data_IF_286146436389
#
_entry.id   IF_286146436389
#
_cell.length_a   1.000
_cell.length_b   1.000
_cell.length_c   1.000
_cell.angle_alpha   90.00
_cell.angle_beta   90.00
_cell.angle_gamma   90.00
#
_symmetry.space_group_name_H-M   'P 1'
#
loop_
_entity.id
_entity.type
_entity.pdbx_description
1 polymer ?
#
# COMPACT_ATOMS: atom_id res chain seq x y z
N UNK A 1 22.91 12.64 -12.27
CA UNK A 1 22.95 11.60 -12.67
C UNK A 1 22.96 10.51 -11.14
N UNK A 2 23.87 10.70 -10.17
CA UNK A 2 23.52 9.68 -8.76
C UNK A 2 22.72 9.51 -8.12
N UNK A 3 21.08 10.92 -7.81
CA UNK A 3 20.67 10.71 -6.92
C UNK A 3 19.53 9.66 -7.51
N UNK A 4 19.37 9.68 -9.35
CA UNK A 4 17.97 9.00 -9.60
C UNK A 4 18.62 7.17 -9.66
N UNK A 5 19.46 6.84 -9.32
CA UNK A 5 20.25 5.47 -9.24
C UNK A 5 19.70 5.38 -7.54
N UNK A 6 19.86 6.11 -6.39
CA UNK A 6 19.07 5.53 -5.18
C UNK A 6 18.03 5.28 -5.29
N UNK A 7 17.07 5.92 -5.56
CA UNK A 7 15.83 6.03 -6.07
C UNK A 7 15.43 4.76 -6.69
N UNK A 8 15.84 4.68 -7.80
CA UNK A 8 15.64 3.04 -8.59
C UNK A 8 16.10 2.04 -7.55
N UNK A 9 17.58 1.96 -7.11
CA UNK A 9 17.78 1.48 -6.26
C UNK A 9 16.98 0.89 -5.13
N UNK A 10 16.59 2.01 -4.50
CA UNK A 10 15.48 2.21 -3.04
C UNK A 10 13.97 1.07 -3.46
N UNK A 11 13.65 1.33 -4.90
CA UNK A 11 12.33 0.72 -5.40
C UNK A 11 12.86 -0.76 -5.82
N UNK A 12 13.66 -0.79 -6.14
CA UNK A 12 14.10 -2.33 -6.45
C UNK A 12 14.52 -2.77 -5.52
N UNK A 13 14.79 -2.54 -4.09
CA UNK A 13 15.17 -3.35 -3.15
C UNK A 13 13.71 -3.13 -2.53
N UNK A 14 12.85 -2.14 -2.16
CA UNK A 14 11.32 -2.69 -1.56
C UNK A 14 10.34 -3.52 -2.46
N UNK A 15 10.48 -3.34 -3.83
CA UNK A 15 9.88 -4.23 -4.73
C UNK A 15 10.41 -5.74 -4.45
N UNK A 16 11.69 -5.69 -4.70
CA UNK A 16 12.40 -6.76 -4.49
C UNK A 16 12.20 -7.70 -2.91
N UNK A 17 11.93 -6.84 -2.09
CA UNK A 17 11.58 -7.81 -0.62
C UNK A 17 10.08 -8.26 -0.64
N UNK A 18 9.45 -7.32 -0.86
CA UNK A 18 8.00 -7.64 -1.02
C UNK A 18 7.31 -8.76 -2.04
N UNK A 19 7.90 -9.14 -3.18
CA UNK A 19 8.01 -10.06 -4.17
C UNK A 19 8.70 -10.91 -3.21
N UNK A 20 9.67 -11.10 -2.72
CA UNK A 20 10.52 -12.02 -2.28
C UNK A 20 9.66 -12.93 -1.06
N UNK A 21 8.73 -11.98 -0.01
CA UNK A 21 8.45 -12.27 1.03
C UNK A 21 7.06 -13.17 0.30
N UNK A 22 6.52 -12.25 -0.47
CA UNK A 22 5.11 -13.14 -1.19
C UNK A 22 5.57 -14.30 -1.64
N UNK A 23 6.33 -14.21 -2.69
CA UNK A 23 6.84 -15.52 -3.04
C UNK A 23 6.91 -16.95 -2.42
N UNK A 24 7.26 -16.42 -0.87
CA UNK A 24 7.78 -17.41 0.00
C UNK A 24 6.53 -17.60 0.79
N UNK A 25 5.76 -17.13 1.04
CA UNK A 25 4.36 -17.34 1.72
C UNK A 25 3.54 -18.13 0.16
N UNK A 26 3.25 -17.37 -1.05
CA UNK A 26 2.64 -18.79 -1.77
C UNK A 26 3.35 -20.04 -2.24
N UNK A 27 4.66 -20.16 -1.99
CA UNK A 27 5.40 -21.09 -2.11
C UNK A 27 4.89 -22.30 -1.21
N UNK A 28 5.01 -21.97 0.57
CA UNK A 28 4.39 -23.06 1.30
C UNK A 28 3.26 -23.06 1.10
N UNK A 29 1.90 -22.03 0.75
CA UNK A 29 0.83 -22.38 0.48
C UNK A 29 0.62 -23.13 -0.36
N UNK A 30 1.07 -23.41 -1.47
CA UNK A 30 1.04 -24.00 -2.43
C UNK A 30 1.74 -25.56 -2.04
N UNK A 31 2.67 -25.80 -1.45
CA UNK A 31 3.03 -26.93 -0.86
C UNK A 31 2.04 -27.52 -0.19
N UNK A 32 1.53 -26.78 0.91
CA UNK A 32 0.57 -27.39 2.12
C UNK A 32 -0.70 -27.10 1.75
N UNK A 33 -1.14 -26.80 0.62
CA UNK A 33 -2.34 -27.53 0.10
C UNK A 33 -2.14 -28.24 -0.88
N UNK A 34 -0.89 -28.96 -1.60
CA UNK A 34 -0.63 -30.10 -2.11
C UNK A 34 -1.01 -31.21 -0.89
N UNK A 35 -0.24 -30.89 -0.44
CA UNK A 35 0.09 -32.20 1.18
C UNK A 35 -1.08 -32.47 1.34
N UNK A 36 -2.00 -31.70 2.08
CA UNK A 36 -3.04 -31.46 2.46
C UNK A 36 -4.67 -31.89 1.31
N UNK A 37 -4.31 -31.58 0.33
CA UNK A 37 -5.27 -32.24 -0.99
C UNK A 37 -4.88 -34.27 -0.66
N UNK A 38 -3.63 -34.21 -1.09
CA UNK A 38 -2.93 -36.02 -1.25
C UNK A 38 -3.04 -36.47 -0.14
N UNK A 39 -2.84 -35.36 1.16
CA UNK A 39 -3.75 -36.60 2.84
C UNK A 39 -5.01 -36.92 2.48
N UNK A 40 -5.72 -35.87 2.33
CA UNK A 40 -7.92 -36.36 2.24
C UNK A 40 -7.59 -36.84 1.55
N UNK A 41 -7.34 -37.27 0.33
CA UNK A 41 -7.76 -38.42 -0.68
C UNK A 41 -7.17 -39.50 -0.43
N UNK A 42 -5.50 -39.57 0.19
CA UNK A 42 -4.94 -41.08 0.32
C UNK A 42 -5.85 -41.66 1.54
N UNK A 43 -6.67 -40.72 2.33
CA UNK A 43 -7.75 -40.87 3.75
C UNK A 43 -9.03 -41.30 3.74
N UNK A 44 -9.72 -40.77 2.20
CA UNK A 44 -10.71 -41.23 1.82
C UNK A 44 -10.69 -42.70 0.93
N UNK A 45 -9.72 -42.55 0.60
CA UNK A 45 -9.26 -44.33 -0.27
C UNK A 45 -9.52 -45.16 0.70
N UNK A 46 -8.52 -45.03 1.81
CA UNK A 46 -8.11 -46.14 2.60
C UNK A 46 -9.41 -46.20 3.72
N UNK A 47 -10.30 -45.40 3.91
CA UNK A 47 -11.40 -45.41 4.45
C UNK A 47 -12.78 -46.08 3.42
N UNK A 48 -12.83 -45.96 2.27
CA UNK A 48 -13.52 -46.95 1.40
C UNK A 48 -12.93 -48.39 1.62
N UNK A 49 -11.96 -48.67 1.72
CA UNK A 49 -11.50 -50.15 1.37
C UNK A 49 -11.55 -50.76 2.74
N UNK A 50 -11.68 -50.10 4.13
CA UNK A 50 -11.75 -50.54 5.05
C UNK A 50 -13.15 -50.90 5.14
N UNK A 51 -14.33 -49.89 4.80
CA UNK A 51 -15.71 -50.30 4.58
C UNK A 51 -15.82 -51.89 3.97
N UNK A 52 -15.28 -51.57 2.80
CA UNK A 52 -15.44 -52.67 1.62
C UNK A 52 -15.53 -53.74 2.75
N UNK A 53 -13.56 -53.85 2.94
CA UNK A 53 -13.27 -54.92 3.49
C UNK A 53 -14.07 -55.37 4.72
N UNK A 54 -14.60 -54.94 5.58
CA UNK A 54 -15.15 -55.05 6.90
C UNK A 54 -16.51 -55.17 6.71
N UNK A 55 -16.96 -54.94 5.71
CA UNK A 55 -18.50 -55.62 5.46
C UNK A 55 -18.17 -57.09 4.59
N UNK A 56 -16.95 -57.23 4.05
CA UNK A 56 -17.44 -58.93 3.55
C UNK A 56 -16.62 -59.79 4.34
N UNK A 57 -15.67 -59.17 4.89
CA UNK A 57 -15.50 -60.04 6.20
C UNK A 57 -16.37 -60.39 7.58
N UNK A 58 -16.97 -59.19 8.19
CA UNK A 58 -18.39 -59.98 9.01
C UNK A 58 -19.23 -60.83 8.02
N UNK A 59 -19.65 -60.50 6.95
CA UNK A 59 -20.78 -62.12 6.02
C UNK A 59 -19.79 -63.03 6.22
N UNK A 60 -18.50 -63.02 5.75
CA UNK A 60 -18.01 -64.35 5.43
C UNK A 60 -17.85 -64.85 6.56
N UNK A 61 -16.93 -64.87 7.91
CA UNK A 61 -16.86 -65.22 8.87
C UNK A 61 -18.02 -65.91 9.35
N UNK A 62 -19.23 -65.75 9.33
CA UNK A 62 -20.86 -66.15 9.33
C UNK A 62 -20.80 -67.54 8.49
N UNK A 63 -20.27 -67.16 7.40
CA UNK A 63 -20.39 -68.53 6.67
C UNK A 63 -19.15 -70.04 6.45
N UNK A 64 -18.28 -69.39 6.54
CA UNK A 64 -17.23 -70.68 7.25
C UNK A 64 -17.16 -71.76 7.91
N UNK A 65 -16.60 -72.86 7.71
CA UNK A 65 -16.95 -73.96 8.73
C UNK A 65 -15.93 -74.47 8.85
N UNK A 66 -14.83 -74.75 7.46
CA UNK A 66 -13.55 -75.83 7.15
C UNK A 66 -12.54 -74.89 6.89
N UNK A 67 -11.50 -74.36 7.95
CA UNK A 67 -10.37 -73.88 7.64
C UNK A 67 -9.80 -73.82 6.03
N UNK A 68 -9.38 -73.35 5.49
CA UNK A 68 -8.69 -73.33 3.78
C UNK A 68 -9.59 -74.15 2.78
N UNK A 69 -10.85 -73.87 3.05
CA UNK A 69 -11.77 -74.41 2.21
C UNK A 69 -12.38 -73.62 1.69
N UNK A 70 -13.16 -73.25 0.22
CA UNK A 70 -13.49 -72.41 -0.11
C UNK A 70 -15.35 -73.05 -0.01
N UNK A 71 -16.31 -72.87 1.05
CA UNK A 71 -17.31 -73.33 0.99
C UNK A 71 -17.96 -72.45 -0.43
N UNK A 72 -19.67 -73.64 -0.91
CA UNK A 72 -19.71 -72.79 -2.06
C UNK A 72 -20.82 -71.53 -1.93
N UNK A 73 -20.84 -71.15 -0.71
CA UNK A 73 -21.80 -70.08 0.25
C UNK A 73 -20.78 -68.89 -0.50
N UNK A 74 -19.85 -69.07 -0.63
CA UNK A 74 -18.53 -67.79 -0.69
C UNK A 74 -18.82 -67.49 -1.84
N UNK A 75 -18.88 -68.26 -2.92
CA UNK A 75 -19.45 -68.09 -4.82
C UNK A 75 -20.54 -66.62 -4.43
N UNK A 76 -21.76 -66.49 -3.53
CA UNK A 76 -22.62 -65.98 -3.55
C UNK A 76 -22.59 -64.60 -2.97
N UNK A 77 -21.24 -64.28 -1.99
CA UNK A 77 -21.06 -63.14 -1.53
C UNK A 77 -20.17 -62.39 -2.82
N UNK A 78 -19.03 -63.21 -3.56
CA UNK A 78 -18.35 -62.71 -4.47
C UNK A 78 -18.31 -63.55 -5.62
N UNK A 79 -19.22 -62.96 -6.68
CA UNK A 79 -20.05 -63.82 -8.48
C UNK A 79 -18.55 -63.82 -8.74
N UNK A 80 -17.53 -62.94 -8.87
CA UNK A 80 -16.73 -62.70 -9.55
C UNK A 80 -15.48 -63.76 -9.05
N UNK A 81 -15.77 -64.67 -8.23
CA UNK A 81 -14.70 -65.46 -7.90
C UNK A 81 -13.92 -66.67 -8.65
N UNK A 82 -12.82 -66.48 -9.18
CA UNK A 82 -11.86 -67.37 -9.62
C UNK A 82 -10.72 -68.44 -8.85
N UNK A 83 -11.57 -69.71 -8.45
CA UNK A 83 -10.66 -70.53 -7.58
C UNK A 83 -9.30 -71.06 -8.19
N UNK A 84 -8.29 -70.67 -7.67
CA UNK A 84 -6.68 -71.23 -8.11
C UNK A 84 -6.95 -72.96 -8.70
N UNK A 85 -6.14 -72.86 -9.66
CA UNK A 85 -6.01 -74.11 -10.60
C UNK A 85 -7.49 -74.54 -11.74
N UNK A 86 -8.05 -73.39 -11.43
CA UNK A 86 -9.13 -73.85 -12.97
C UNK A 86 -9.23 -72.50 -14.06
N UNK A 87 -9.43 -72.91 -15.40
CA UNK A 87 -9.33 -72.28 -16.57
C UNK A 87 -10.56 -70.72 -16.14
N UNK A 88 -9.81 -69.86 -15.61
CA UNK A 88 -10.57 -68.73 -15.06
C UNK A 88 -10.41 -67.83 -16.78
N UNK A 89 -11.34 -68.80 -17.94
CA UNK A 89 -11.67 -67.52 -18.97
C UNK A 89 -12.75 -67.02 -19.25
N UNK A 90 -12.22 -65.44 -19.34
CA UNK A 90 -13.66 -64.90 -19.01
C UNK A 90 -14.97 -64.74 -19.57
N UNK A 91 -15.76 -65.36 -18.85
CA UNK A 91 -16.68 -64.68 -19.74
C UNK A 91 -18.02 -65.55 -18.76
N UNK A 92 -18.39 -64.41 -17.22
CA UNK A 92 -19.47 -64.70 -16.61
C UNK A 92 -20.11 -63.34 -16.69
N UNK A 93 -21.11 -62.98 -17.68
CA UNK A 93 -22.37 -61.89 -17.26
C UNK A 93 -23.26 -62.41 -16.23
N UNK A 94 -22.68 -62.38 -14.99
CA UNK A 94 -23.62 -62.76 -14.02
C UNK A 94 -23.90 -61.44 -12.62
N UNK A 95 -25.18 -60.58 -12.72
CA UNK A 95 -25.89 -60.36 -11.70
C UNK A 95 -25.25 -59.34 -10.78
N UNK A 96 -26.05 -57.49 -10.93
CA UNK A 96 -26.08 -56.82 -9.80
C UNK A 96 -26.01 -57.15 -8.91
N UNK A 97 -25.30 -57.55 -8.46
CA UNK A 97 -25.32 -57.82 -7.05
C UNK A 97 -24.17 -57.09 -5.54
N UNK A 98 -23.09 -57.04 -6.63
CA UNK A 98 -22.07 -55.86 -6.12
C UNK A 98 -21.29 -55.16 -7.35
N UNK A 99 -21.96 -54.40 -7.35
CA UNK A 99 -21.28 -52.94 -8.29
C UNK A 99 -20.33 -52.31 -8.27
N UNK A 100 -20.07 -52.74 -6.46
CA UNK A 100 -18.67 -52.00 -6.44
C UNK A 100 -17.43 -52.63 -7.26
N UNK A 101 -17.24 -54.25 -7.65
CA UNK A 101 -16.02 -54.88 -7.79
C UNK A 101 -15.84 -54.75 -8.93
N UNK A 102 -16.92 -54.40 -10.04
CA UNK A 102 -16.85 -54.22 -11.37
C UNK A 102 -16.34 -53.12 -11.80
N UNK A 103 -16.76 -51.81 -11.17
CA UNK A 103 -16.76 -50.65 -11.97
C UNK A 103 -15.72 -49.73 -11.20
N UNK A 104 -14.98 -49.91 -10.72
CA UNK A 104 -14.00 -49.15 -9.35
C UNK A 104 -12.26 -49.63 -9.11
N UNK A 105 -12.42 -50.94 -9.97
CA UNK A 105 -11.02 -50.80 -9.90
C UNK A 105 -10.65 -52.03 -8.26
N UNK A 106 -11.68 -52.39 -7.77
CA UNK A 106 -11.28 -53.21 -6.77
C UNK A 106 -10.63 -54.83 -7.19
N UNK A 107 -10.09 -55.51 -6.18
CA UNK A 107 -9.49 -56.85 -6.36
C UNK A 107 -9.78 -57.81 -4.92
N UNK A 108 -10.47 -58.69 -5.03
CA UNK A 108 -10.11 -59.27 -3.62
C UNK A 108 -9.10 -60.90 -4.17
N UNK A 109 -8.72 -61.14 -2.94
CA UNK A 109 -7.41 -62.50 -2.58
C UNK A 109 -8.25 -63.16 -1.51
N UNK A 110 -8.09 -64.42 -1.78
CA UNK A 110 -8.14 -65.36 -0.70
C UNK A 110 -6.72 -65.88 -0.51
N UNK A 111 -6.14 -66.07 0.70
CA UNK A 111 -5.05 -67.18 1.08
C UNK A 111 -5.12 -67.90 1.99
N UNK A 112 -4.68 -68.90 1.92
CA UNK A 112 -4.42 -70.18 3.31
C UNK A 112 -3.07 -69.43 4.08
N UNK A 113 -3.32 -70.04 5.47
CA UNK A 113 -2.56 -69.23 6.38
C UNK A 113 -1.21 -69.63 5.91
N UNK A 114 -0.43 -70.47 4.94
CA UNK A 114 0.68 -70.80 4.14
C UNK A 114 0.95 -69.47 3.27
N UNK A 115 0.11 -68.85 3.37
CA UNK A 115 0.12 -67.29 1.69
C UNK A 115 0.23 -68.10 0.34
N UNK A 116 -0.85 -69.55 0.29
CA UNK A 116 -1.19 -70.05 -0.96
C UNK A 116 -2.65 -69.26 -1.42
N UNK A 117 -2.40 -68.40 -2.78
CA UNK A 117 -3.62 -68.12 -3.40
C UNK A 117 -4.61 -69.01 -3.49
N UNK A 118 -6.21 -68.95 -2.60
CA UNK A 118 -6.76 -70.25 -3.18
C UNK A 118 -8.12 -69.64 -4.19
N UNK A 119 -8.19 -68.07 -3.67
CA UNK A 119 -9.05 -67.42 -5.04
C UNK A 119 -8.97 -66.52 -5.08
N UNK A 120 -9.41 -65.94 -6.44
CA UNK A 120 -9.06 -64.32 -6.40
C UNK A 120 -10.35 -63.43 -7.12
N UNK A 121 -11.21 -62.67 -7.25
CA UNK A 121 -12.19 -62.36 -7.75
C UNK A 121 -11.64 -60.53 -8.48
N UNK A 122 -12.38 -59.84 -9.33
CA UNK A 122 -12.55 -58.61 -9.85
C UNK A 122 -10.97 -58.10 -10.88
N UNK A 123 -10.46 -57.06 -10.88
CA UNK A 123 -9.34 -57.06 -11.80
C UNK A 123 -8.07 -57.11 -11.17
N UNK A 124 -7.86 -58.55 -10.89
CA UNK A 124 -7.01 -58.65 -10.14
C UNK A 124 -5.11 -58.67 -11.19
N UNK A 125 -4.64 -57.98 -10.68
CA UNK A 125 -3.10 -58.01 -11.33
C UNK A 125 -2.14 -59.48 -11.47
N UNK A 126 -1.91 -59.60 -12.66
CA UNK A 126 -1.01 -60.38 -13.03
C UNK A 126 0.37 -59.80 -12.37
N UNK A 127 0.83 -61.23 -12.06
CA UNK A 127 2.11 -61.12 -11.37
C UNK A 127 2.57 -60.23 -10.20
N UNK A 128 1.08 -60.52 -8.76
CA UNK A 128 1.91 -59.97 -7.63
C UNK A 128 2.30 -61.05 -6.69
N UNK A 129 3.18 -60.74 -6.05
CA UNK A 129 3.61 -61.43 -5.40
C UNK A 129 3.07 -62.41 -4.15
N UNK A 130 2.54 -63.37 -3.65
CA UNK A 130 1.95 -64.48 -3.30
C UNK A 130 2.58 -64.37 -1.43
N UNK A 131 3.52 -63.28 -1.21
CA UNK A 131 4.05 -63.48 0.04
C UNK A 131 2.56 -62.13 1.19
N UNK A 132 2.74 -63.29 2.25
CA UNK A 132 1.73 -62.48 3.12
C UNK A 132 3.22 -61.62 3.81
N UNK A 133 3.09 -60.08 3.47
CA UNK A 133 3.77 -59.29 4.79
C UNK A 133 2.97 -58.90 5.90
N UNK A 134 3.06 -59.59 6.85
CA UNK A 134 2.14 -59.50 7.64
C UNK A 134 1.22 -57.76 8.39
N UNK A 135 1.92 -56.97 7.76
CA UNK A 135 1.09 -55.52 7.60
C UNK A 135 -0.23 -55.14 7.10
N UNK A 136 -0.99 -54.92 7.74
CA UNK A 136 -2.88 -54.88 7.78
C UNK A 136 -2.56 -53.79 6.38
N UNK A 137 -2.05 -52.67 6.15
CA UNK A 137 -2.26 -52.04 4.77
C UNK A 137 -0.55 -52.08 3.88
N UNK A 138 -0.75 -52.43 2.67
CA UNK A 138 0.08 -52.65 1.85
C UNK A 138 -0.27 -51.47 0.33
N UNK A 139 1.54 -50.71 -0.15
CA UNK A 139 0.80 -50.52 -1.14
C UNK A 139 1.39 -51.41 -2.52
N UNK A 140 1.11 -52.06 -3.42
CA UNK A 140 1.93 -52.97 -4.64
C UNK A 140 2.16 -52.08 -5.52
N UNK A 141 3.19 -52.08 -6.06
CA UNK A 141 3.66 -51.76 -7.54
C UNK A 141 3.44 -53.01 -8.46
N UNK A 142 3.06 -52.98 -9.24
CA UNK A 142 2.54 -54.18 -11.01
C UNK A 142 3.54 -53.88 -11.93
N UNK A 143 4.08 -54.49 -12.31
CA UNK A 143 4.71 -54.94 -13.33
C UNK A 143 4.84 -53.48 -14.52
N UNK A 144 3.69 -53.32 -14.44
CA UNK A 144 3.24 -52.15 -15.39
C UNK A 144 2.99 -50.60 -15.11
N UNK A 145 3.77 -50.59 -13.76
CA UNK A 145 3.66 -49.51 -13.00
C UNK A 145 2.70 -48.71 -12.49
N UNK A 146 1.62 -49.35 -12.45
CA UNK A 146 0.41 -49.49 -11.78
C UNK A 146 0.81 -49.63 -10.35
N UNK A 147 0.37 -48.48 -9.35
CA UNK A 147 0.20 -48.89 -7.88
C UNK A 147 -1.19 -49.15 -7.25
N UNK A 148 -1.15 -50.24 -6.42
CA UNK A 148 -2.23 -50.98 -5.58
C UNK A 148 -2.17 -50.80 -4.24
N UNK A 149 -3.24 -49.97 -3.32
CA UNK A 149 -3.42 -50.41 -2.29
C UNK A 149 -3.84 -50.95 -1.60
N UNK A 150 -3.94 -52.32 -0.90
CA UNK A 150 -4.27 -53.14 -0.26
C UNK A 150 -4.45 -52.98 1.03
N UNK A 151 -5.56 -53.93 1.87
CA UNK A 151 -5.88 -54.09 3.41
C UNK A 151 -5.69 -55.74 3.57
N UNK A 152 -5.21 -56.28 4.33
CA UNK A 152 -4.98 -57.51 4.66
C UNK A 152 -5.55 -57.65 5.96
N UNK A 153 -6.75 -58.85 6.22
CA UNK A 153 -7.42 -59.33 7.51
C UNK A 153 -7.60 -60.84 7.74
N UNK A 154 -7.68 -61.22 8.50
CA UNK A 154 -7.08 -62.61 9.06
C UNK A 154 -9.01 -62.85 8.98
N UNK A 155 -9.61 -64.11 8.36
CA UNK A 155 -10.76 -64.43 8.50
C UNK A 155 -10.50 -65.42 9.80
N UNK A 156 -11.50 -65.63 10.72
CA UNK A 156 -11.75 -67.38 10.99
C UNK A 156 -13.38 -68.02 10.87
N UNK A 157 -13.29 -69.18 11.17
CA UNK A 157 -14.47 -70.11 10.95
C UNK A 157 -15.36 -69.55 12.01
N UNK A 158 -16.72 -70.01 11.63
CA UNK A 158 -17.64 -69.92 12.86
C UNK A 158 -17.03 -70.54 14.41
N UNK A 159 -16.51 -71.37 14.68
CA UNK A 159 -15.49 -72.15 15.68
C UNK A 159 -14.22 -71.11 16.28
N UNK A 160 -14.13 -70.09 15.88
CA UNK A 160 -13.06 -69.32 16.01
C UNK A 160 -11.80 -69.70 15.83
N UNK A 161 -11.55 -70.87 14.84
CA UNK A 161 -9.93 -71.11 14.01
C UNK A 161 -9.71 -70.15 13.07
N UNK A 162 -8.41 -69.90 13.31
CA UNK A 162 -7.76 -69.43 11.91
C UNK A 162 -8.23 -69.70 10.59
N UNK A 163 -9.32 -69.15 9.54
CA UNK A 163 -9.22 -69.92 8.33
C UNK A 163 -8.35 -69.48 6.99
N UNK A 164 -7.73 -68.48 7.14
CA UNK A 164 -7.30 -67.51 5.81
C UNK A 164 -7.03 -66.39 6.00
N UNK A 165 -6.24 -65.78 4.92
CA UNK A 165 -6.23 -64.30 4.66
C UNK A 165 -7.32 -63.92 3.70
N UNK A 166 -7.94 -62.51 3.82
CA UNK A 166 -8.78 -61.99 2.79
C UNK A 166 -7.79 -60.79 2.65
N UNK A 167 -7.60 -60.40 1.58
CA UNK A 167 -7.05 -59.44 1.10
C UNK A 167 -8.11 -58.29 -0.07
N UNK A 168 -8.13 -57.40 0.20
CA UNK A 168 -9.04 -56.53 -0.57
C UNK A 168 -8.02 -54.97 -0.53
N UNK A 169 -8.04 -54.99 -2.10
CA UNK A 169 -7.36 -54.40 -2.53
C UNK A 169 -7.91 -53.05 -3.78
N UNK A 170 -7.41 -51.89 -4.44
CA UNK A 170 -7.66 -51.26 -5.30
C UNK A 170 -6.67 -50.00 -6.03
N UNK A 171 -6.39 -49.99 -7.17
CA UNK A 171 -5.78 -49.15 -7.69
C UNK A 171 -5.98 -47.89 -7.37
N UNK A 172 -4.32 -47.24 -7.62
CA UNK A 172 -4.22 -45.80 -7.65
C UNK A 172 -4.49 -44.93 -8.68
N UNK A 173 -4.49 -45.83 -9.68
CA UNK A 173 -4.26 -45.05 -11.19
C UNK A 173 -5.46 -44.06 -10.97
N UNK A 174 -6.68 -43.86 -10.82
CA UNK A 174 -7.50 -42.41 -10.78
C UNK A 174 -6.76 -41.33 -9.37
N UNK A 175 -6.63 -41.80 -8.41
CA UNK A 175 -5.72 -40.81 -7.64
C UNK A 175 -4.58 -40.31 -8.45
N UNK A 176 -3.72 -41.31 -8.55
CA UNK A 176 -2.20 -40.50 -9.86
C UNK A 176 -2.95 -39.67 -10.89
N UNK A 177 -4.23 -39.92 -11.76
CA UNK A 177 -4.22 -39.02 -12.41
C UNK A 177 -5.06 -37.77 -11.97
N UNK A 178 -5.80 -37.69 -10.95
CA UNK A 178 -6.09 -36.40 -10.82
C UNK A 178 -5.07 -35.41 -9.65
N UNK A 179 -4.26 -36.46 -9.27
CA UNK A 179 -2.70 -35.59 -8.43
C UNK A 179 -1.98 -34.99 -9.92
N UNK A 180 -1.69 -35.50 -11.06
CA UNK A 180 -1.43 -34.79 -12.47
C UNK A 180 -2.13 -33.55 -13.17
N UNK A 181 -3.21 -33.32 -12.89
CA UNK A 181 -4.23 -32.32 -13.24
C UNK A 181 -3.85 -31.19 -12.05
N UNK A 182 -3.62 -31.46 -10.16
CA UNK A 182 -3.38 -30.67 -9.69
C UNK A 182 -1.69 -30.46 -9.49
N UNK A 183 -0.98 -30.84 -10.40
CA UNK A 183 0.54 -30.77 -10.11
C UNK A 183 0.32 -29.71 -11.41
N UNK A 184 -0.11 -29.60 -12.21
CA UNK A 184 0.10 -29.11 -13.89
C UNK A 184 -0.69 -27.41 -13.37
N UNK A 185 -1.47 -27.55 -12.75
CA UNK A 185 -2.32 -26.30 -12.04
C UNK A 185 -1.13 -25.67 -11.53
N UNK A 186 -0.31 -26.42 -10.11
CA UNK A 186 0.28 -25.46 -9.54
C UNK A 186 1.97 -25.02 -10.34
N UNK A 187 2.10 -26.02 -11.39
CA UNK A 187 3.20 -25.66 -12.09
C UNK A 187 3.26 -24.41 -12.64
N UNK A 188 1.90 -24.07 -13.50
CA UNK A 188 1.54 -22.90 -14.27
C UNK A 188 1.05 -22.04 -13.41
N UNK A 189 0.24 -22.07 -12.38
CA UNK A 189 -0.78 -21.35 -11.28
C UNK A 189 0.58 -20.61 -10.63
N UNK A 190 1.32 -20.75 -9.97
CA UNK A 190 2.35 -20.70 -9.17
C UNK A 190 3.40 -19.89 -9.81
N UNK A 191 4.39 -19.88 -10.93
CA UNK A 191 4.54 -19.15 -11.68
C UNK A 191 3.67 -17.57 -12.18
N UNK A 192 2.94 -17.85 -12.60
CA UNK A 192 1.54 -16.97 -13.18
C UNK A 192 1.59 -15.84 -11.83
N UNK A 193 0.79 -16.14 -10.72
CA UNK A 193 0.87 -15.40 -9.23
C UNK A 193 2.25 -15.01 -9.16
N UNK A 194 3.10 -15.56 -8.89
CA UNK A 194 4.32 -14.94 -8.91
C UNK A 194 4.73 -13.42 -9.73
N UNK A 195 4.28 -13.26 -11.06
CA UNK A 195 4.53 -12.80 -11.91
C UNK A 195 3.90 -11.36 -11.80
N UNK A 196 2.24 -12.27 -11.20
CA UNK A 196 1.93 -10.59 -11.17
C UNK A 196 1.74 -10.01 -10.00
N UNK A 197 2.28 -10.51 -8.60
CA UNK A 197 2.91 -10.41 -7.71
C UNK A 197 4.06 -9.22 -7.86
N UNK A 198 5.30 -9.53 -8.83
CA UNK A 198 6.45 -8.58 -8.47
C UNK A 198 5.97 -7.65 -9.54
N UNK A 199 5.08 -7.48 -10.71
CA UNK A 199 4.28 -6.32 -11.55
C UNK A 199 3.48 -5.71 -9.98
N UNK A 200 2.90 -6.15 -9.68
CA UNK A 200 2.21 -5.60 -8.36
C UNK A 200 2.94 -4.53 -7.56
N UNK A 201 4.07 -5.46 -6.71
CA UNK A 201 4.97 -5.07 -6.02
C UNK A 201 5.65 -3.59 -6.91
N UNK A 202 6.62 -3.96 -8.07
CA UNK A 202 7.15 -2.86 -8.54
C UNK A 202 6.19 -1.66 -8.68
N UNK A 203 4.68 -1.64 -8.78
CA UNK A 203 3.48 -0.69 -9.38
C UNK A 203 3.34 0.15 -7.68
N UNK A 204 2.68 -0.87 -6.67
CA UNK A 204 2.88 0.08 -5.73
C UNK A 204 4.22 0.25 -4.95
N UNK A 205 4.95 0.10 -5.15
CA UNK A 205 6.58 0.68 -4.81
C UNK A 205 6.58 1.88 -5.65
N UNK A 206 6.50 2.25 -6.86
CA UNK A 206 6.54 3.21 -7.54
C UNK A 206 5.57 4.12 -6.68
N UNK A 207 4.40 4.07 -6.69
CA UNK A 207 3.40 5.27 -5.80
C UNK A 207 3.85 5.44 -4.56
N UNK A 208 4.30 4.65 -3.58
CA UNK A 208 4.94 5.07 -2.49
C UNK A 208 5.99 5.94 -2.43
N UNK A 209 6.75 5.69 -3.16
CA UNK A 209 7.61 6.84 -3.51
C UNK A 209 7.60 7.87 -4.20
N UNK A 210 7.08 8.34 -5.12
CA UNK A 210 6.14 9.43 -5.09
C UNK A 210 6.27 11.02 -4.42
N UNK A 211 5.11 10.73 -3.06
CA UNK A 211 5.77 11.96 -2.32
C UNK A 211 6.61 12.42 -1.78
N UNK A 212 7.37 11.15 -1.36
CA UNK A 212 8.98 11.26 -1.20
C UNK A 212 9.72 11.95 -1.99
N UNK A 213 9.80 11.57 -3.33
CA UNK A 213 10.68 12.30 -4.41
C UNK A 213 9.90 13.61 -4.50
N UNK A 214 8.88 14.20 -4.47
CA UNK A 214 8.31 15.24 -4.89
C UNK A 214 8.66 16.36 -3.16
N UNK A 215 8.25 16.05 -2.10
CA UNK A 215 8.92 16.00 -1.15
C UNK A 215 10.67 16.68 -1.48
N UNK A 216 11.60 15.80 -1.45
CA UNK A 216 12.81 15.43 -1.53
C UNK A 216 13.38 16.89 -2.21
N UNK A 217 12.58 16.47 -3.96
CA UNK A 217 12.93 17.57 -4.87
C UNK A 217 12.37 18.97 -4.55
N UNK A 218 11.86 19.37 -3.87
CA UNK A 218 11.16 20.70 -3.03
C UNK A 218 11.82 21.42 -2.14
N UNK A 219 12.53 20.42 -1.54
CA UNK A 219 13.37 20.95 -0.28
C UNK A 219 14.90 21.12 -1.36
N UNK A 220 15.25 20.45 -2.24
CA UNK A 220 16.83 20.85 -2.59
C UNK A 220 16.11 22.04 -3.50
N UNK A 221 15.26 22.08 -4.49
CA UNK A 221 14.72 23.45 -4.90
C UNK A 221 14.98 24.49 -3.57
N UNK A 222 14.12 24.50 -2.68
CA UNK A 222 13.97 25.55 -1.74
C UNK A 222 15.62 26.09 -0.64
N UNK A 223 16.55 24.48 -0.89
CA UNK A 223 17.71 24.98 -0.48
C UNK A 223 18.82 25.62 -1.50
N UNK A 224 18.65 24.91 -2.69
CA UNK A 224 19.28 26.05 -3.61
C UNK A 224 18.95 27.52 -4.25
N UNK A 225 17.95 27.63 -4.06
CA UNK A 225 16.89 29.09 -4.13
C UNK A 225 17.30 30.27 -3.25
N UNK A 226 17.40 29.49 -1.45
CA UNK A 226 17.72 30.03 -0.05
C UNK A 226 19.17 30.24 -0.14
N UNK A 227 19.96 29.19 -1.03
CA UNK A 227 21.29 29.62 -1.49
C UNK A 227 21.89 30.91 -2.08
N UNK A 228 21.25 30.81 -2.96
CA UNK A 228 20.83 31.94 -3.89
C UNK A 228 20.53 33.45 -3.77
N UNK A 229 19.45 33.65 -2.63
CA UNK A 229 18.84 34.61 -2.63
C UNK A 229 19.70 35.12 -1.52
N UNK A 230 20.46 34.11 -0.64
CA UNK A 230 21.30 34.83 0.50
C UNK A 230 23.10 35.30 0.11
N UNK A 231 23.58 34.39 -0.98
CA UNK A 231 24.30 35.65 -1.52
C UNK A 231 24.44 36.44 -2.37
N UNK A 232 23.37 37.25 -3.31
CA UNK A 232 22.77 37.98 -3.64
C UNK A 232 23.30 39.83 -2.35
N UNK A 233 22.43 39.61 -1.33
CA UNK A 233 22.85 40.98 -0.37
C UNK A 233 24.23 40.55 0.42
N UNK A 234 24.64 39.64 0.30
CA UNK A 234 25.66 39.38 1.10
C UNK A 234 27.13 39.69 -0.26
N UNK A 235 26.93 39.33 -1.74
CA UNK A 235 28.25 39.86 -2.61
C UNK A 235 27.93 41.49 -2.53
N UNK A 236 26.73 41.95 -2.57
CA UNK A 236 26.52 43.97 -2.54
C UNK A 236 27.19 43.72 -1.10
N UNK A 237 27.31 43.56 0.19
CA UNK A 237 27.33 44.21 1.24
C UNK A 237 29.47 44.15 1.00
N UNK A 238 29.71 42.79 0.43
CA UNK A 238 31.45 43.31 0.40
C UNK A 238 31.51 43.76 -0.83
N UNK A 239 31.01 44.09 -2.11
CA UNK A 239 31.70 45.07 -2.98
C UNK A 239 31.32 46.41 -2.35
N UNK A 240 30.55 46.85 -1.96
CA UNK A 240 30.21 48.06 -1.10
C UNK A 240 31.70 48.15 -0.16
N UNK A 241 31.29 47.32 0.66
CA UNK A 241 32.23 47.43 1.72
C UNK A 241 34.11 47.60 1.02
N UNK A 242 34.43 46.70 0.12
CA UNK A 242 36.19 46.55 -0.63
C UNK A 242 35.80 47.80 -1.53
N UNK A 243 34.71 48.07 -1.89
CA UNK A 243 35.12 49.89 -2.77
C UNK A 243 35.01 51.36 -1.69
N UNK A 244 34.81 51.43 -0.43
CA UNK A 244 34.99 52.10 0.29
C UNK A 244 36.58 51.83 0.81
N UNK A 245 37.15 50.92 1.11
CA UNK A 245 38.43 50.31 1.75
C UNK A 245 39.43 50.63 0.77
N UNK A 246 39.07 50.79 -0.61
CA UNK A 246 40.28 51.12 -1.65
C UNK A 246 40.36 52.50 -2.36
N UNK A 247 39.19 53.09 -1.75
CA UNK A 247 38.85 54.77 -2.03
C UNK A 247 39.11 55.57 -0.95
N UNK A 248 39.91 56.49 -1.07
CA UNK A 248 40.09 57.78 -0.11
C UNK A 248 38.22 58.00 -0.15
N UNK A 249 37.49 57.50 0.11
CA UNK A 249 36.05 57.96 0.07
C UNK A 249 36.16 59.01 1.70
N UNK A 250 35.01 60.03 0.97
CA UNK A 250 34.41 61.12 1.90
C UNK A 250 33.69 60.34 3.02
N UNK A 251 33.85 60.99 4.44
CA UNK A 251 32.70 60.81 5.41
C UNK A 251 31.17 61.05 4.95
N UNK A 252 31.00 61.50 4.15
CA UNK A 252 29.34 61.14 3.34
C UNK A 252 29.43 60.00 2.36
N UNK A 253 30.14 59.49 1.54
CA UNK A 253 30.60 58.63 1.22
C UNK A 253 30.55 56.71 2.09
N UNK A 254 31.42 57.13 2.91
CA UNK A 254 31.56 56.20 4.34
C UNK A 254 30.10 55.94 4.27
N UNK A 255 29.68 57.12 5.34
CA UNK A 255 28.24 56.46 5.71
C UNK A 255 27.13 56.56 4.76
N UNK A 256 27.21 56.65 3.52
CA UNK A 256 25.68 56.03 2.49
C UNK A 256 26.17 54.76 2.05
N UNK A 257 27.75 54.73 2.22
CA UNK A 257 28.04 52.82 2.47
C UNK A 257 27.77 52.21 3.68
N UNK A 258 27.57 52.62 4.96
CA UNK A 258 26.86 51.72 6.27
C UNK A 258 25.77 52.08 5.95
N UNK A 259 24.77 53.06 5.75
CA UNK A 259 23.15 52.54 5.61
C UNK A 259 22.94 51.61 4.17
N UNK A 260 23.61 51.39 3.48
CA UNK A 260 23.40 50.33 2.23
C UNK A 260 23.62 49.04 3.20
N UNK A 261 24.81 48.94 3.87
CA UNK A 261 25.39 47.53 4.50
C UNK A 261 23.88 47.35 5.51
N UNK A 262 23.51 48.09 6.45
CA UNK A 262 22.65 48.25 7.70
C UNK A 262 21.08 47.62 6.65
N UNK A 263 20.65 48.22 5.64
CA UNK A 263 19.92 47.84 4.52
C UNK A 263 20.07 47.11 4.51
N UNK A 264 20.86 46.01 3.55
CA UNK A 264 20.97 44.67 3.28
C UNK A 264 21.20 43.66 4.21
N UNK A 265 21.88 43.83 5.51
CA UNK A 265 21.96 43.26 6.28
C UNK A 265 20.44 43.05 7.47
N UNK A 266 19.80 43.95 6.99
CA UNK A 266 18.27 44.04 8.07
C UNK A 266 17.46 42.87 6.92
N UNK A 267 17.68 43.29 5.42
CA UNK A 267 17.13 42.18 4.61
C UNK A 267 17.63 40.59 4.79
N UNK A 268 18.74 40.71 4.60
CA UNK A 268 19.30 39.36 5.50
C UNK A 268 19.04 38.74 6.55
N UNK A 269 18.33 39.53 7.24
CA UNK A 269 18.08 38.93 9.06
C UNK A 269 16.42 38.60 7.95
N UNK A 270 15.77 39.38 7.74
CA UNK A 270 14.18 39.08 7.69
C UNK A 270 14.11 37.99 7.21
N UNK A 271 15.40 37.81 5.75
CA UNK A 271 14.90 36.56 5.09
C UNK A 271 15.15 35.21 6.20
N UNK A 272 16.27 35.10 6.63
CA UNK A 272 16.67 34.22 7.16
C UNK A 272 15.59 33.63 8.49
N UNK A 273 14.95 34.82 8.76
CA UNK A 273 13.65 34.34 9.62
C UNK A 273 12.43 34.07 9.34
N UNK A 274 12.41 34.01 7.55
CA UNK A 274 11.22 33.43 6.81
C UNK A 274 11.41 32.40 6.28
N UNK A 275 12.62 32.16 6.11
CA UNK A 275 13.15 30.86 5.99
C UNK A 275 12.97 29.62 7.11
N UNK A 276 13.25 30.12 8.67
CA UNK A 276 13.29 29.24 9.74
C UNK A 276 11.94 29.32 9.96
N UNK A 277 11.28 30.20 9.79
CA UNK A 277 9.43 29.57 10.42
C UNK A 277 9.53 29.25 9.06
N UNK A 278 9.25 28.97 8.26
CA UNK A 278 8.78 28.10 6.85
C UNK A 278 9.57 26.65 6.99
N UNK A 279 10.30 26.44 7.64
CA UNK A 279 11.14 25.34 7.70
C UNK A 279 10.20 24.74 9.44
N UNK A 280 10.14 25.28 10.24
CA UNK A 280 9.05 24.66 11.49
C UNK A 280 7.85 24.53 11.20
N UNK A 281 7.28 25.27 9.75
CA UNK A 281 5.52 25.14 9.58
C UNK A 281 5.87 23.38 9.09
N UNK A 282 6.65 23.50 8.04
CA UNK A 282 6.64 22.01 7.83
C UNK A 282 6.53 20.94 8.77
N UNK A 283 7.49 21.06 9.75
CA UNK A 283 7.71 20.28 10.76
C UNK A 283 6.28 20.21 11.38
N UNK A 284 5.63 21.44 12.07
CA UNK A 284 5.02 20.67 13.29
C UNK A 284 3.38 21.22 13.04
N UNK A 285 3.13 21.68 11.68
CA UNK A 285 1.26 21.23 11.66
C UNK A 285 0.80 22.22 11.82
N UNK A 286 0.49 22.54 13.51
CA UNK A 286 -0.09 23.29 14.01
C UNK A 286 0.49 24.44 14.63
N UNK A 287 0.13 25.37 15.49
CA UNK A 287 1.06 26.76 16.12
C UNK A 287 0.89 25.97 17.35
N UNK A 288 2.31 26.30 17.74
CA UNK A 288 2.98 26.16 19.25
C UNK A 288 1.94 26.95 20.13
N UNK A 289 1.43 27.86 19.61
CA UNK A 289 0.52 28.34 21.16
C UNK A 289 -0.73 29.02 20.42
N UNK A 290 -1.51 28.41 20.90
CA UNK A 290 -3.16 28.68 20.60
C UNK A 290 -4.01 29.96 21.21
N UNK A 291 -4.28 30.77 21.10
CA UNK A 291 -4.90 31.78 22.12
C UNK A 291 -6.27 32.15 21.35
N UNK A 292 -6.90 31.98 22.40
CA UNK A 292 -8.24 33.39 21.02
C UNK A 292 -7.59 34.69 20.46
N UNK A 293 -7.84 35.02 19.57
CA UNK A 293 -6.82 35.82 18.22
C UNK A 293 -8.91 37.10 17.94
N UNK A 294 -8.48 38.38 18.46
CA UNK A 294 -9.98 38.85 18.41
C UNK A 294 -9.55 39.07 16.17
N UNK A 295 -10.19 39.43 15.07
CA UNK A 295 -9.33 39.09 13.86
C UNK A 295 -9.81 40.88 13.87
N UNK A 296 -10.75 41.06 14.23
CA UNK A 296 -11.51 42.86 14.02
C UNK A 296 -10.38 44.08 14.53
N UNK A 297 -9.46 43.68 16.22
CA UNK A 297 -8.58 44.53 16.78
C UNK A 297 -7.36 43.98 15.22
N UNK A 298 -7.01 42.89 15.13
CA UNK A 298 -5.95 42.91 14.50
C UNK A 298 -5.51 43.35 13.29
N UNK A 299 -7.21 43.66 12.32
CA UNK A 299 -7.45 44.23 11.17
C UNK A 299 -6.80 45.35 11.43
N UNK A 300 -7.80 46.00 12.42
CA UNK A 300 -7.66 47.58 12.40
C UNK A 300 -6.02 47.92 12.54
N UNK A 301 -5.32 47.40 13.58
CA UNK A 301 -3.83 47.67 14.20
C UNK A 301 -2.91 47.44 12.75
N UNK A 302 -3.38 46.59 11.72
CA UNK A 302 -2.81 46.16 10.31
C UNK A 302 -3.00 47.61 9.96
N UNK A 303 -4.21 48.21 9.29
CA UNK A 303 -4.47 49.35 8.88
C UNK A 303 -3.79 50.52 9.10
N UNK A 304 -3.75 50.56 9.95
CA UNK A 304 -2.83 51.44 11.39
C UNK A 304 -1.55 51.78 10.80
N UNK A 305 -1.04 50.60 11.31
CA UNK A 305 0.63 50.54 11.05
C UNK A 305 1.08 50.46 9.84
N UNK A 306 0.22 49.94 8.39
CA UNK A 306 0.61 50.56 7.04
C UNK A 306 0.08 51.46 6.69
N UNK A 307 -0.69 52.44 7.54
CA UNK A 307 -0.95 53.90 6.73
C UNK A 307 -0.72 54.55 6.31
N UNK A 308 0.44 55.00 6.86
CA UNK A 308 1.86 55.37 7.14
C UNK A 308 2.48 55.22 5.29
N UNK A 309 2.55 53.74 5.17
CA UNK A 309 3.52 53.49 3.90
C UNK A 309 2.70 53.34 3.00
N UNK A 310 1.16 53.44 2.85
CA UNK A 310 0.26 53.27 2.08
C UNK A 310 -0.13 55.11 1.32
N UNK A 311 0.08 55.63 2.53
CA UNK A 311 0.21 57.34 2.19
C UNK A 311 1.42 57.64 1.63
N UNK A 312 2.68 57.08 2.09
CA UNK A 312 3.99 57.62 1.00
C UNK A 312 4.12 57.05 -0.35
N UNK A 313 3.12 55.86 -0.53
CA UNK A 313 2.74 55.04 -1.84
C UNK A 313 1.97 55.81 -2.67
N UNK A 314 0.99 57.14 -1.93
CA UNK A 314 0.14 57.60 -2.70
C UNK A 314 -1.23 56.27 -2.71
N UNK A 315 -1.07 55.73 -1.77
CA UNK A 315 -2.46 54.27 -2.31
C UNK A 315 -3.49 54.66 -0.51
N UNK A 316 -4.68 54.64 -1.13
CA UNK A 316 -5.90 54.36 -0.03
C UNK A 316 -5.74 53.21 0.38
N UNK A 317 -5.78 52.85 2.07
CA UNK A 317 -5.66 52.04 2.61
C UNK A 317 -7.30 52.07 3.25
N UNK A 318 -8.07 51.31 3.66
CA UNK A 318 -9.21 51.24 4.38
C UNK A 318 -9.55 49.71 5.20
N UNK A 319 -10.09 49.89 5.91
CA UNK A 319 -11.35 48.30 6.38
C UNK A 319 -12.35 48.46 6.17
N UNK A 320 -12.55 47.47 5.77
CA UNK A 320 -14.17 47.46 5.92
C UNK A 320 -15.02 46.28 6.69
N UNK A 321 -14.93 46.24 7.95
CA UNK A 321 -15.83 45.34 8.95
C UNK A 321 -17.13 45.11 8.99
N UNK A 322 -17.60 43.97 8.08
CA UNK A 322 -19.10 43.70 7.98
C UNK A 322 -19.63 43.09 9.16
N UNK A 323 -19.61 43.30 10.70
CA UNK A 323 -20.16 42.28 11.36
C UNK A 323 -20.45 43.52 12.68
N UNK A 324 -21.45 43.22 13.38
CA UNK A 324 -21.89 43.65 14.47
C UNK A 324 -21.08 43.14 16.05
N UNK A 325 -20.18 41.88 15.27
CA UNK A 325 -20.37 41.06 16.75
C UNK A 325 -18.68 40.88 16.36
N UNK A 326 -17.72 41.22 17.61
CA UNK A 326 -16.04 40.40 17.25
C UNK A 326 -15.87 38.91 16.95
N UNK A 327 -15.26 39.21 15.72
CA UNK A 327 -14.88 37.10 15.40
C UNK A 327 -13.22 36.97 15.99
N UNK A 328 -13.59 35.60 16.41
CA UNK A 328 -12.93 35.43 17.33
C UNK A 328 -12.11 33.85 16.70
N UNK A 329 -10.76 33.86 16.29
CA UNK A 329 -10.36 32.39 15.98
C UNK A 329 -9.29 31.93 16.96
N UNK A 330 -9.12 30.46 17.02
CA UNK A 330 -8.11 29.90 17.68
C UNK A 330 -6.88 30.02 17.05
N UNK A 331 -5.35 30.43 17.59
CA UNK A 331 -4.59 30.27 17.23
C UNK A 331 -3.61 31.16 17.42
N UNK A 332 -2.70 31.73 16.96
CA UNK A 332 -0.92 32.86 17.09
C UNK A 332 -1.49 34.06 16.70
N UNK A 333 -1.79 34.97 17.15
CA UNK A 333 -1.93 36.65 16.69
C UNK A 333 -1.23 36.73 16.28
N UNK A 334 0.67 36.16 16.33
CA UNK A 334 1.20 37.03 16.04
C UNK A 334 1.95 36.30 14.49
N UNK A 335 1.62 35.29 14.03
CA UNK A 335 1.37 34.88 13.23
C UNK A 335 -0.06 34.93 11.98
N UNK A 336 -1.33 35.07 12.79
CA UNK A 336 -2.00 35.75 11.78
C UNK A 336 -1.77 37.02 11.32
N UNK A 337 -1.69 37.59 12.23
CA UNK A 337 -1.32 39.12 11.95
C UNK A 337 0.31 39.31 10.65
N UNK A 338 1.12 38.42 11.02
CA UNK A 338 2.32 38.28 9.09
C UNK A 338 1.32 37.92 8.48
N UNK A 339 0.18 37.21 8.51
CA UNK A 339 -0.51 36.41 7.44
C UNK A 339 -0.87 37.63 6.57
N UNK A 340 -1.67 38.23 7.69
CA UNK A 340 -2.45 39.29 6.66
C UNK A 340 -1.78 41.27 6.26
N UNK A 341 -0.65 40.89 7.28
CA UNK A 341 0.55 41.96 7.24
C UNK A 341 1.47 41.68 5.43
N UNK A 342 0.95 40.38 5.09
CA UNK A 342 1.72 40.17 4.03
C UNK A 342 1.19 40.06 2.61
N UNK A 343 -0.47 39.94 2.93
CA UNK A 343 -0.97 40.64 1.17
C UNK A 343 -1.08 41.93 1.39
N UNK A 344 -1.34 42.43 2.56
CA UNK A 344 -1.49 44.27 2.73
C UNK A 344 0.05 44.50 2.01
N UNK A 345 1.29 44.10 2.67
CA UNK A 345 2.48 44.58 1.48
C UNK A 345 2.58 44.33 0.26
N UNK A 346 1.76 43.11 0.16
CA UNK A 346 1.91 42.83 -1.52
C UNK A 346 1.28 43.44 -2.11
N UNK A 347 -0.34 44.01 -1.49
CA UNK A 347 -1.10 44.96 -2.38
C UNK A 347 -0.81 46.68 -2.40
N UNK A 348 -0.20 46.71 -1.50
CA UNK A 348 0.59 47.91 -1.77
C UNK A 348 1.54 48.15 -2.36
N UNK A 349 2.74 46.98 -2.67
CA UNK A 349 3.86 46.95 -3.79
C UNK A 349 3.76 46.53 -4.65
N UNK A 350 2.30 46.45 -5.50
CA UNK A 350 1.85 45.96 -6.61
C UNK A 350 0.75 46.99 -7.13
N UNK A 351 0.20 47.71 -6.46
CA UNK A 351 -1.00 49.18 -6.96
C UNK A 351 0.25 49.96 -7.41
N UNK A 352 -0.02 50.92 -8.90
CA UNK A 352 0.03 51.88 -9.08
C UNK A 352 -0.66 53.23 -8.61
N UNK A 353 0.34 54.40 -8.28
CA UNK A 353 -0.14 55.28 -7.80
C UNK A 353 -1.49 55.70 -7.82
N UNK A 354 -2.22 56.42 -6.89
CA UNK A 354 -3.66 56.35 -6.89
C UNK A 354 -4.77 55.54 -7.10
N UNK A 355 -4.16 54.31 -6.46
CA UNK A 355 -4.90 53.27 -6.44
C UNK A 355 -5.34 52.71 -5.01
N UNK A 356 -6.04 51.62 -4.91
CA UNK A 356 -7.06 51.57 -3.69
C UNK A 356 -6.80 49.99 -3.05
N UNK A 357 -6.22 49.92 -1.56
CA UNK A 357 -6.40 48.92 -1.05
C UNK A 357 -7.33 48.96 0.10
N UNK A 358 -8.36 47.48 0.26
CA UNK A 358 -9.47 47.44 1.37
C UNK A 358 -9.17 46.00 1.82
N UNK A 359 -9.22 46.09 2.73
CA UNK A 359 -9.44 44.97 4.09
C UNK A 359 -10.65 44.31 4.31
N UNK A 360 -11.87 43.65 3.50
CA UNK A 360 -12.33 42.98 4.68
C UNK A 360 -12.68 41.99 5.44
N UNK A 361 -13.33 42.14 6.61
CA UNK A 361 -13.21 41.21 7.28
C UNK A 361 -15.06 41.20 7.45
N UNK A 362 -15.31 39.58 7.51
CA UNK A 362 -17.01 39.29 7.52
C UNK A 362 -16.74 37.62 7.90
N UNK A 363 -18.03 37.25 8.57
CA UNK A 363 -18.36 36.30 9.07
C UNK A 363 -19.11 35.53 7.63
N UNK A 364 -18.65 34.09 7.70
CA UNK A 364 -19.54 33.28 6.54
C UNK A 364 -19.76 31.98 7.15
N UNK A 365 -20.77 31.48 7.74
CA UNK A 365 -21.29 30.41 8.45
C UNK A 365 -20.57 30.18 9.43
N UNK A 366 -19.68 29.41 9.28
CA UNK A 366 -18.57 28.48 10.59
C UNK A 366 -17.62 29.52 10.25
N UNK A 367 -16.72 30.20 9.43
CA UNK A 367 -15.53 30.88 8.85
C UNK A 367 -15.80 32.07 9.31
N UNK A 368 -14.47 32.67 9.55
CA UNK A 368 -14.32 34.38 9.41
C UNK A 368 -13.47 34.31 8.24
N UNK A 369 -13.86 35.03 7.05
CA UNK A 369 -13.41 35.33 6.18
C UNK A 369 -12.27 37.09 6.12
N UNK A 370 -11.21 36.96 5.98
CA UNK A 370 -10.89 38.31 5.46
C UNK A 370 -9.85 38.01 4.20
N UNK A 371 -10.44 39.08 3.47
CA UNK A 371 -10.25 39.70 2.22
C UNK A 371 -9.39 40.55 1.84
N UNK A 372 -8.29 40.59 1.16
CA UNK A 372 -7.14 42.06 1.01
C UNK A 372 -7.54 42.28 -0.45
N UNK A 373 -8.10 43.21 -0.90
CA UNK A 373 -8.75 43.29 -2.01
C UNK A 373 -7.52 44.81 -2.86
N UNK A 374 -7.34 44.74 -4.11
CA UNK A 374 -6.35 45.71 -4.59
C UNK A 374 -7.06 46.11 -5.62
N UNK A 375 -6.36 47.38 -5.79
CA UNK A 375 -7.08 47.92 -7.62
C UNK A 375 -5.27 47.90 -8.58
N UNK A 376 -4.59 46.93 -8.14
CA UNK A 376 -3.33 46.82 -8.65
C UNK A 376 -2.97 46.33 -10.39
N UNK A 377 -2.05 45.55 -10.75
CA UNK A 377 -1.75 45.30 -11.78
C UNK A 377 -2.63 44.01 -12.20
N UNK A 378 -2.83 43.10 -11.53
CA UNK A 378 -3.11 42.03 -11.52
C UNK A 378 -2.56 40.73 -11.70
N UNK A 379 -2.71 40.01 -11.85
CA UNK A 379 -2.22 38.20 -12.13
C UNK A 379 -2.82 37.51 -13.09
N UNK A 380 -1.34 36.93 -14.03
CA UNK A 380 -2.55 36.28 -14.90
C UNK A 380 -2.81 35.01 -14.63
N UNK A 381 -3.98 34.27 -15.27
CA UNK A 381 -4.57 33.70 -14.51
C UNK A 381 -3.42 32.02 -14.28
N UNK A 382 -2.62 31.45 -15.84
CA UNK A 382 -1.71 31.12 -15.78
C UNK A 382 -0.81 30.95 -14.67
N UNK A 383 -0.21 32.11 -13.92
CA UNK A 383 0.89 32.22 -12.78
C UNK A 383 0.11 32.02 -11.46
N UNK A 384 -1.25 31.93 -11.04
CA UNK A 384 -2.51 32.13 -9.86
C UNK A 384 -2.34 30.88 -8.85
N UNK A 385 -1.68 29.95 -9.83
CA UNK A 385 -1.28 28.63 -9.36
C UNK A 385 -0.39 28.56 -8.36
N UNK A 386 0.85 29.14 -8.74
CA UNK A 386 2.27 29.62 -8.66
C UNK A 386 2.41 30.46 -7.33
N UNK A 387 2.05 31.46 -7.27
CA UNK A 387 2.04 32.71 -6.67
C UNK A 387 2.43 32.38 -5.29
N UNK A 388 2.15 31.33 -4.52
CA UNK A 388 2.31 30.35 -3.19
C UNK A 388 2.90 29.92 -3.41
N UNK A 389 4.11 29.02 -4.10
CA UNK A 389 5.33 28.89 -4.26
C UNK A 389 6.59 29.26 -3.39
N UNK A 390 7.34 28.81 -3.09
CA UNK A 390 8.66 29.65 -2.47
C UNK A 390 9.30 30.41 -3.16
N UNK A 391 9.76 31.60 -3.39
CA UNK A 391 10.81 31.87 -4.09
C UNK A 391 10.06 32.57 -5.55
N UNK A 392 8.58 32.04 -5.40
CA UNK A 392 8.49 32.49 -6.98
C UNK A 392 7.54 33.61 -7.41
N UNK A 393 7.87 34.53 -8.89
CA UNK A 393 7.65 35.42 -8.81
C UNK A 393 7.15 35.42 -10.64
N UNK A 394 6.59 36.48 -10.45
CA UNK A 394 5.73 36.57 -11.70
C UNK A 394 6.62 37.48 -13.28
N UNK A 395 7.32 38.14 -12.71
CA UNK A 395 8.23 39.02 -13.31
C UNK A 395 9.47 39.43 -12.76
N UNK A 396 10.75 38.67 -13.30
CA UNK A 396 12.05 38.89 -12.63
C UNK A 396 12.87 39.90 -12.44
N UNK A 397 12.48 40.56 -13.85
CA UNK A 397 13.75 41.79 -14.17
C UNK A 397 12.76 43.18 -13.78
N UNK A 398 11.31 43.47 -13.79
CA UNK A 398 11.20 44.59 -12.97
C UNK A 398 10.77 44.72 -11.36
N UNK A 399 10.91 43.80 -10.70
CA UNK A 399 10.94 43.44 -9.14
C UNK A 399 12.73 43.23 -8.67
N UNK A 400 13.37 43.50 -9.41
CA UNK A 400 14.48 43.46 -8.86
C UNK A 400 14.73 44.93 -7.68
N UNK A 401 14.12 45.92 -8.29
CA UNK A 401 13.53 47.16 -7.32
C UNK A 401 12.76 47.15 -6.41
N UNK A 402 11.74 46.05 -6.52
CA UNK A 402 10.76 46.16 -5.39
C UNK A 402 11.10 45.46 -4.31
N UNK A 403 12.54 44.73 -3.93
CA UNK A 403 13.29 43.98 -2.71
C UNK A 403 12.58 42.58 -2.37
N UNK A 404 11.57 41.81 -2.64
CA UNK A 404 10.85 41.08 -2.17
C UNK A 404 11.27 39.54 -2.73
N UNK A 405 11.95 39.11 -1.67
CA UNK A 405 12.62 37.32 -1.82
C UNK A 405 11.50 36.39 -2.21
N UNK A 406 10.34 36.66 -2.30
CA UNK A 406 9.29 35.74 -3.33
C UNK A 406 8.53 34.58 -1.95
N UNK A 407 9.00 35.25 -0.40
CA UNK A 407 8.48 34.00 0.07
C UNK A 407 7.26 34.54 1.02
N UNK A 408 6.65 36.31 1.26
CA UNK A 408 5.45 36.68 1.60
C UNK A 408 4.17 35.81 1.53
N UNK A 409 3.87 35.31 0.17
CA UNK A 409 2.83 34.72 0.01
C UNK A 409 2.69 33.39 0.01
N UNK A 410 3.83 32.43 0.33
CA UNK A 410 4.00 30.83 0.52
C UNK A 410 4.22 31.27 2.42
N UNK A 411 4.32 32.45 3.06
CA UNK A 411 4.29 32.51 4.45
C UNK A 411 2.40 32.87 4.89
N UNK A 412 2.18 33.55 4.52
CA UNK A 412 0.97 33.49 4.55
C UNK A 412 -0.06 31.95 3.91
N UNK A 413 0.00 31.29 3.37
CA UNK A 413 -0.32 30.21 3.30
C UNK A 413 -0.07 29.47 4.30
N UNK A 414 0.90 28.64 4.74
CA UNK A 414 1.65 27.94 5.58
C UNK A 414 1.34 28.60 6.58
N UNK A 415 1.10 29.68 7.10
CA UNK A 415 0.33 30.38 8.04
C UNK A 415 -0.93 30.01 8.69
N UNK A 416 -1.88 30.44 7.00
CA UNK A 416 -3.21 29.98 7.15
C UNK A 416 -3.56 28.23 7.63
N UNK A 417 -2.37 27.40 6.34
CA UNK A 417 -2.88 26.09 6.45
C UNK A 417 -2.87 25.64 8.18
N UNK A 418 -1.71 26.00 8.80
CA UNK A 418 -1.12 25.50 10.41
C UNK A 418 -2.26 25.99 11.44
N UNK A 419 -3.27 26.82 10.89
CA UNK A 419 -4.65 27.31 11.51
C UNK A 419 -5.80 26.65 10.73
N UNK A 420 -5.58 25.50 10.42
CA UNK A 420 -6.74 24.94 9.44
C UNK A 420 -7.66 25.23 8.54
N UNK A 421 -7.34 26.78 7.85
CA UNK A 421 -7.60 27.41 7.45
C UNK A 421 -7.05 27.11 5.43
N UNK A 422 -7.82 28.46 5.01
CA UNK A 422 -7.67 28.24 3.00
C UNK A 422 -7.64 29.52 2.70
N UNK A 423 -6.17 29.74 2.00
CA UNK A 423 -6.12 31.29 1.19
C UNK A 423 -6.31 30.98 -0.13
N UNK A 424 -6.96 31.51 -0.69
CA UNK A 424 -7.25 31.54 -2.47
C UNK A 424 -6.67 33.06 -2.88
N UNK A 425 -6.77 33.39 -4.20
CA UNK A 425 -6.56 34.12 -4.93
C UNK A 425 -8.03 34.29 -6.27
N UNK A 426 -8.21 35.42 -6.60
CA UNK A 426 -9.25 36.10 -7.50
C UNK A 426 -8.51 37.24 -8.06
N UNK A 427 -8.14 37.20 -9.71
CA UNK A 427 -7.61 38.10 -9.51
C UNK A 427 -7.57 38.16 -11.63
N UNK A 428 -7.78 39.53 -12.31
CA UNK A 428 -7.58 39.77 -13.59
C UNK A 428 -6.53 40.59 -13.72
N UNK A 429 -6.31 40.78 -15.10
CA UNK A 429 -5.05 41.18 -15.19
C UNK A 429 -5.39 43.23 -15.44
N UNK A 430 -4.87 44.10 -14.96
CA UNK A 430 -5.54 45.35 -14.98
C UNK A 430 -6.58 45.51 -14.12
N UNK A 431 -7.12 44.60 -13.62
CA UNK A 431 -8.44 45.20 -12.63
C UNK A 431 -7.81 44.93 -11.22
N UNK A 432 -6.84 44.30 -10.89
CA UNK A 432 -6.18 44.00 -9.43
C UNK A 432 -6.56 42.63 -9.02
N UNK A 433 -6.37 42.24 -7.74
CA UNK A 433 -6.54 41.22 -7.27
C UNK A 433 -7.13 40.77 -5.34
N UNK A 434 -7.65 39.52 -5.46
CA UNK A 434 -8.32 39.83 -3.93
C UNK A 434 -8.20 38.62 -3.38
N UNK A 435 -6.98 38.52 -2.18
CA UNK A 435 -6.85 37.62 -1.87
C UNK A 435 -7.97 37.34 -0.38
N UNK A 436 -8.37 35.80 -0.09
CA UNK A 436 -9.05 35.99 0.68
C UNK A 436 -8.95 34.57 1.34
N UNK A 437 -8.55 34.49 2.85
CA UNK A 437 -7.95 34.08 4.29
C UNK A 437 -9.47 33.63 4.51
N UNK A 438 -9.76 32.28 4.46
CA UNK A 438 -10.93 31.48 5.71
C UNK A 438 -10.07 30.74 6.82
N UNK A 439 -10.77 31.16 7.82
CA UNK A 439 -10.20 30.84 9.10
C UNK A 439 -11.03 29.95 9.97
N UNK A 440 -11.17 28.63 10.55
CA UNK A 440 -12.60 28.33 11.30
C UNK A 440 -12.47 29.21 12.45
N UNK A 441 -14.09 29.05 12.92
CA UNK A 441 -14.14 29.72 13.51
C UNK A 441 -14.53 28.92 15.62
N UNK A 442 -14.05 29.66 16.47
CA UNK A 442 -13.69 28.82 17.83
C UNK A 442 -15.24 28.22 18.01
N UNK A 443 -16.06 28.20 17.59
CA UNK A 443 -17.17 27.37 17.86
C UNK A 443 -16.93 25.80 17.42
N UNK A 444 -16.26 25.55 15.89
CA UNK A 444 -15.36 24.36 15.55
C UNK A 444 -14.69 23.23 15.19
N UNK A 445 -14.00 24.13 16.58
CA UNK A 445 -12.51 23.84 17.16
C UNK A 445 -12.63 22.27 17.86
N UNK A 446 -12.68 21.12 17.15
CA UNK A 446 -12.42 19.80 17.99
C UNK A 446 -11.25 19.86 18.72
N UNK A 447 -10.88 19.97 19.74
CA UNK A 447 -9.95 19.17 20.38
C UNK A 447 -9.46 17.87 20.15
N UNK A 448 -8.47 17.75 19.52
CA UNK A 448 -7.84 16.41 18.68
C UNK A 448 -7.02 15.66 19.93
#
# INVERSE_FOLDING_TARGET
MKHSQIFHTTRLRLAGLYAGTMGVILTICAVGFYEAMAHSHFSELNHRIETVAGTLHDGLEASLQEPSKLEPVVQKFVPTLCIAGTDCSSNSTALHYLGVFQENGYYIRFLSLSGQLLASGGQVPTDLPAQIETELWQTLEAPDGTRYRQLSLLLKTANQDSWGYMQVGRSLSELDGHMVWVRLSLLIGLPSAMLLVVVASWWLAGQAMQPVYRSYRQMQQFTADAAHELRTPLAAIQANLESTLTTDASDADAWDTLRTVERQNSRLSRLVHDLLLLSRMDLQGLPTKQNACNLNDLVNDLVEEFSALALASNISLTADIQTNTSITVFGSEEQLYRSVANLITNAIQYIPSGGKVTVHLKQEDHHALIQVQDTGIGIPHKEQARIFDRFYRVNSDRSRHTGGAGLGLAIAQAIVQAHQGTIQVQSELSKGSVFSIRLPLRSNFKMA
#
